data_IF_120601852177
#
_entry.id   IF_120601852177
#
_cell.length_a   1.000
_cell.length_b   1.000
_cell.length_c   1.000
_cell.angle_alpha   90.00
_cell.angle_beta   90.00
_cell.angle_gamma   90.00
#
_symmetry.space_group_name_H-M   'P 1'
#
loop_
_entity.id
_entity.type
_entity.pdbx_description
1 polymer ?
#
# COMPACT_ATOMS: atom_id res chain seq x y z
N UNK A 1 -40.94 -15.16 -20.50
CA UNK A 1 -40.13 -15.45 -19.27
C UNK A 1 -38.34 -14.98 -19.50
N UNK A 2 -38.23 -13.75 -19.18
CA UNK A 2 -37.17 -12.87 -20.10
C UNK A 2 -35.88 -13.62 -18.90
N UNK A 3 -35.02 -14.15 -19.03
CA UNK A 3 -33.74 -14.42 -19.09
C UNK A 3 -32.71 -13.93 -18.51
N UNK A 4 -32.75 -13.60 -17.05
CA UNK A 4 -31.99 -12.14 -16.33
C UNK A 4 -30.38 -12.53 -16.74
N UNK A 5 -29.90 -11.98 -17.30
CA UNK A 5 -28.29 -12.08 -17.86
C UNK A 5 -27.65 -11.89 -16.23
N UNK A 6 -26.85 -12.74 -15.65
CA UNK A 6 -26.15 -12.38 -14.32
C UNK A 6 -24.66 -11.98 -14.85
N UNK A 7 -24.84 -10.59 -14.39
CA UNK A 7 -22.83 -9.91 -14.73
C UNK A 7 -22.62 -10.83 -14.60
N UNK A 8 -21.69 -11.55 -14.64
CA UNK A 8 -20.37 -12.21 -13.63
C UNK A 8 -19.48 -11.39 -13.83
N UNK A 9 -19.13 -10.98 -12.16
CA UNK A 9 -18.42 -10.21 -11.73
C UNK A 9 -16.96 -10.65 -11.83
N UNK A 10 -16.26 -10.61 -13.18
CA UNK A 10 -15.17 -11.71 -13.19
C UNK A 10 -14.16 -10.85 -12.15
N UNK A 11 -14.13 -10.35 -10.83
CA UNK A 11 -13.10 -10.19 -10.10
C UNK A 11 -11.95 -10.70 -10.33
N UNK A 12 -10.97 -10.91 -10.90
CA UNK A 12 -9.81 -11.25 -10.83
C UNK A 12 -9.40 -11.35 -9.52
N UNK A 13 -8.81 -12.07 -8.56
CA UNK A 13 -8.07 -11.66 -7.54
C UNK A 13 -6.70 -10.51 -7.50
N UNK A 14 -7.02 -9.83 -6.70
CA UNK A 14 -5.75 -8.34 -6.53
C UNK A 14 -4.39 -9.66 -6.23
N UNK A 15 -3.61 -8.84 -6.21
CA UNK A 15 -2.60 -9.70 -5.40
C UNK A 15 -2.11 -9.28 -4.10
N UNK A 16 -3.07 -8.02 -4.05
CA UNK A 16 -3.06 -7.50 -2.21
C UNK A 16 -4.24 -7.27 -1.94
N UNK A 17 -4.16 -7.28 -0.65
CA UNK A 17 -5.26 -7.12 -0.31
C UNK A 17 -5.61 -5.10 0.05
N UNK A 18 -6.90 -4.84 -0.09
CA UNK A 18 -7.06 -2.72 -0.13
C UNK A 18 -6.63 -2.49 1.12
N UNK A 19 -5.91 -2.99 2.14
CA UNK A 19 -5.37 -2.97 3.34
C UNK A 19 -4.10 -2.48 2.50
N UNK A 20 -3.24 -3.43 2.29
CA UNK A 20 -2.02 -3.22 1.82
C UNK A 20 -2.08 -2.44 0.72
N UNK A 21 -2.83 -2.25 -0.04
CA UNK A 21 -2.75 -0.63 -1.09
C UNK A 21 -2.82 0.44 -0.30
N UNK A 22 -3.49 0.59 0.53
CA UNK A 22 -3.44 2.06 1.54
C UNK A 22 -2.07 2.10 2.36
N UNK A 23 -1.51 1.24 2.53
CA UNK A 23 -0.15 1.26 3.22
C UNK A 23 0.50 1.98 2.60
N UNK A 24 0.84 1.17 1.11
CA UNK A 24 1.68 1.26 0.36
C UNK A 24 1.90 2.94 -0.59
N UNK A 25 0.32 3.16 -0.75
CA UNK A 25 0.02 4.62 -0.23
C UNK A 25 0.16 6.22 0.47
N UNK A 26 -0.13 5.33 1.83
CA UNK A 26 0.29 6.46 3.11
C UNK A 26 1.95 6.07 3.25
N UNK A 27 2.61 5.07 2.49
CA UNK A 27 4.20 5.03 2.57
C UNK A 27 4.88 5.70 1.27
N UNK A 28 4.25 6.41 0.06
CA UNK A 28 4.47 6.74 -0.86
C UNK A 28 4.25 8.42 -0.53
N UNK A 29 3.12 8.57 0.40
CA UNK A 29 3.00 10.02 1.04
C UNK A 29 4.25 10.09 2.06
N UNK A 30 4.35 9.80 2.61
CA UNK A 30 5.49 9.95 3.77
C UNK A 30 6.58 10.34 2.74
N UNK A 31 7.14 9.29 1.88
CA UNK A 31 8.52 9.54 1.02
C UNK A 31 8.36 11.23 0.50
N UNK A 32 7.38 11.52 -0.05
CA UNK A 32 6.89 12.76 -1.01
C UNK A 32 7.33 13.65 0.11
N UNK A 33 6.10 13.70 1.36
CA UNK A 33 6.42 14.53 1.98
C UNK A 33 7.46 15.05 2.91
N UNK A 34 8.32 14.02 3.19
CA UNK A 34 10.02 14.38 3.31
C UNK A 34 11.01 14.72 2.13
N UNK A 35 10.50 14.63 0.82
CA UNK A 35 11.43 15.22 -0.01
C UNK A 35 10.86 17.12 -0.24
N UNK A 36 9.81 16.93 -0.03
CA UNK A 36 8.68 18.24 -0.05
C UNK A 36 9.55 18.94 1.26
N UNK A 37 9.48 18.12 2.04
CA UNK A 37 9.76 19.47 3.45
C UNK A 37 11.35 19.69 3.22
N UNK A 38 12.06 18.82 2.31
CA UNK A 38 13.58 19.61 2.23
C UNK A 38 13.60 20.68 0.93
N UNK A 39 12.68 20.67 0.28
CA UNK A 39 11.84 21.86 -0.68
C UNK A 39 11.73 22.67 0.08
N UNK A 40 10.68 22.70 0.61
CA UNK A 40 10.11 23.98 1.67
C UNK A 40 11.63 24.66 2.33
N UNK A 41 12.45 24.23 3.02
CA UNK A 41 13.55 24.24 3.88
C UNK A 41 14.44 25.02 2.87
N UNK A 42 14.92 24.36 2.05
CA UNK A 42 15.84 25.42 0.43
C UNK A 42 17.23 25.60 1.18
N UNK A 43 17.49 24.81 2.55
CA UNK A 43 18.58 24.82 2.79
C UNK A 43 18.84 23.34 3.23
N UNK A 44 20.10 22.55 2.49
CA UNK A 44 21.08 21.54 2.38
C UNK A 44 21.41 20.78 3.80
N UNK A 45 21.80 21.53 4.26
CA UNK A 45 22.59 21.60 5.93
C UNK A 45 21.31 22.18 6.93
N UNK A 46 20.27 22.01 6.10
CA UNK A 46 18.78 22.53 7.51
C UNK A 46 18.79 21.40 8.27
N UNK A 47 18.25 21.67 9.52
CA UNK A 47 18.32 20.39 10.56
C UNK A 47 16.76 19.79 9.75
N UNK A 48 16.05 19.72 8.99
CA UNK A 48 14.71 19.24 8.17
C UNK A 48 15.44 18.41 7.46
N UNK A 49 16.78 19.07 6.48
CA UNK A 49 17.34 17.92 5.49
C UNK A 49 18.36 17.05 5.87
N UNK A 50 18.66 16.98 7.02
CA UNK A 50 19.72 16.36 7.39
C UNK A 50 19.39 15.40 8.54
N UNK A 51 18.05 15.99 9.34
CA UNK A 51 17.87 14.77 10.08
C UNK A 51 16.30 13.97 10.25
N UNK A 52 15.10 15.15 9.94
CA UNK A 52 13.98 14.57 9.80
C UNK A 52 13.48 14.22 8.49
N UNK A 53 13.80 14.85 7.83
CA UNK A 53 13.55 13.92 5.77
C UNK A 53 13.81 12.53 5.90
N UNK A 54 15.75 12.72 6.50
CA UNK A 54 16.25 10.91 6.42
C UNK A 54 15.03 10.25 7.24
N UNK A 55 14.56 10.55 8.30
CA UNK A 55 13.75 9.69 9.42
C UNK A 55 12.85 9.18 9.05
N UNK A 56 11.67 10.48 7.97
CA UNK A 56 10.63 10.18 7.26
C UNK A 56 10.95 9.41 6.31
N UNK A 57 11.49 9.50 5.28
CA UNK A 57 11.70 8.61 4.21
C UNK A 57 12.35 7.19 4.88
N UNK A 58 13.06 7.16 5.67
CA UNK A 58 13.58 5.55 5.66
C UNK A 58 11.69 5.20 6.48
N UNK A 59 11.02 5.67 7.40
CA UNK A 59 9.79 5.68 8.03
C UNK A 59 8.67 4.91 6.69
N UNK A 60 8.77 5.84 5.90
CA UNK A 60 8.36 5.44 4.46
C UNK A 60 9.14 3.92 3.79
N UNK A 61 9.95 3.76 3.67
CA UNK A 61 10.63 2.55 3.51
C UNK A 61 10.32 1.72 3.88
N UNK A 62 10.23 1.74 5.26
CA UNK A 62 9.79 0.05 6.28
C UNK A 62 8.36 0.21 5.84
N UNK A 63 7.60 1.14 5.63
CA UNK A 63 6.38 0.88 5.97
C UNK A 63 5.76 0.07 4.37
N UNK A 64 6.52 0.60 3.20
CA UNK A 64 6.59 -0.75 2.02
C UNK A 64 7.11 -1.77 2.21
N UNK A 65 8.00 -2.05 2.91
CA UNK A 65 8.46 -3.49 3.17
C UNK A 65 7.35 -3.98 4.37
N UNK A 66 6.66 -3.58 4.94
CA UNK A 66 6.13 -3.86 5.58
C UNK A 66 4.79 -4.25 5.45
N UNK A 67 4.31 -3.57 4.02
CA UNK A 67 3.13 -3.50 3.26
C UNK A 67 3.07 -4.90 1.83
N UNK A 68 4.06 -5.03 1.94
CA UNK A 68 4.50 -6.23 1.14
C UNK A 68 4.51 -7.25 1.57
N UNK A 69 5.35 -7.59 2.71
CA UNK A 69 5.72 -8.23 3.72
C UNK A 69 4.26 -8.57 4.70
N UNK A 70 3.27 -8.19 4.39
CA UNK A 70 1.83 -8.46 5.27
C UNK A 70 0.37 -8.73 4.08
N UNK A 71 1.23 -10.01 3.33
CA UNK A 71 0.62 -10.72 2.29
C UNK A 71 -0.65 -11.34 3.36
N UNK A 72 -2.04 -11.46 3.16
CA UNK A 72 -2.91 -11.32 3.40
C UNK A 72 -3.38 -12.26 2.92
N UNK A 73 -3.06 -13.85 2.89
CA UNK A 73 -3.04 -14.78 2.47
C UNK A 73 -4.81 -15.64 2.97
N UNK A 74 -5.67 -14.58 3.09
CA UNK A 74 -6.86 -14.87 3.77
C UNK A 74 -8.37 -15.29 2.97
N UNK A 75 -8.11 -15.30 1.48
CA UNK A 75 -9.58 -15.00 1.13
C UNK A 75 -9.14 -15.72 0.06
N UNK A 76 -8.66 -16.63 -0.04
CA UNK A 76 -8.78 -17.80 -1.60
C UNK A 76 -10.07 -18.53 -1.00
N UNK A 77 -10.96 -18.34 -2.05
CA UNK A 77 -12.61 -18.82 -1.67
C UNK A 77 -12.17 -20.23 -2.38
N UNK A 78 -11.40 -20.89 -2.49
CA UNK A 78 -11.15 -21.86 -3.90
C UNK A 78 -11.12 -23.31 -2.81
N UNK A 79 -11.11 -23.34 -1.17
CA UNK A 79 -10.89 -24.75 -1.01
C UNK A 79 -12.18 -25.00 0.33
N UNK A 80 -13.51 -25.26 0.00
CA UNK A 80 -14.36 -25.63 0.98
C UNK A 80 -15.19 -26.20 -0.16
N UNK A 81 -14.84 -27.16 -1.15
CA UNK A 81 -16.02 -27.82 -2.22
C UNK A 81 -15.79 -29.13 -2.47
N UNK A 82 -14.85 -29.73 -1.20
CA UNK A 82 -14.61 -32.05 -1.43
C UNK A 82 -14.55 -31.91 -0.08
N UNK A 83 -15.33 -31.81 1.08
CA UNK A 83 -15.57 -32.00 2.30
C UNK A 83 -16.63 -31.81 3.03
N UNK A 84 -17.63 -32.60 2.12
CA UNK A 84 -19.31 -32.67 2.94
C UNK A 84 -19.75 -33.62 1.85
#
# INVERSE_FOLDING_TARGET
>A
MAKRSQKMDDKQPMFFSSFNYKLIGLAILLIISGFTAMYLENEVDGIVSLYISPIVIMAGYVLVIFAIMKHDRGNDPEIKTQAE
#
